data_IF_435261754933
#
_entry.id   IF_435261754933
#
_cell.length_a   1.000
_cell.length_b   1.000
_cell.length_c   1.000
_cell.angle_alpha   90.00
_cell.angle_beta   90.00
_cell.angle_gamma   90.00
#
_symmetry.space_group_name_H-M   'P 1'
#
loop_
_entity.id
_entity.type
_entity.pdbx_description
1 polymer ?
#
# COMPACT_ATOMS: atom_id res chain seq x y z
N UNK A 1 -34.79 -30.36 -12.08
CA UNK A 1 -34.49 -29.40 -11.00
C UNK A 1 -34.94 -27.60 -11.14
N UNK A 2 -35.50 -26.56 -10.46
CA UNK A 2 -36.09 -26.16 -10.81
C UNK A 2 -34.61 -24.67 -10.64
N UNK A 3 -34.51 -24.07 -11.39
CA UNK A 3 -33.16 -23.03 -11.47
C UNK A 3 -33.61 -21.96 -10.57
N UNK A 4 -32.85 -21.69 -9.42
CA UNK A 4 -32.79 -20.18 -8.35
C UNK A 4 -32.96 -19.08 -9.15
N UNK A 5 -34.06 -18.51 -8.74
CA UNK A 5 -34.31 -17.13 -9.10
C UNK A 5 -32.80 -16.40 -8.46
N UNK A 6 -32.01 -16.25 -9.91
CA UNK A 6 -31.09 -14.75 -9.69
C UNK A 6 -32.28 -13.48 -8.77
N UNK A 7 -31.68 -13.16 -7.36
CA UNK A 7 -31.67 -12.19 -6.73
C UNK A 7 -32.00 -11.33 -7.90
N UNK A 8 -32.85 -10.10 -8.31
CA UNK A 8 -32.78 -9.50 -8.97
C UNK A 8 -32.13 -8.10 -8.73
N UNK A 9 -30.82 -8.38 -9.01
CA UNK A 9 -29.86 -7.25 -8.70
C UNK A 9 -30.81 -5.69 -8.83
N UNK A 10 -30.53 -4.55 -8.15
CA UNK A 10 -31.35 -4.00 -7.85
C UNK A 10 -31.26 -2.79 -9.02
N UNK A 11 -32.24 -3.09 -10.22
CA UNK A 11 -32.00 -2.37 -11.47
C UNK A 11 -32.09 -0.95 -10.91
N UNK A 12 -31.03 -0.02 -10.97
CA UNK A 12 -31.29 1.55 -10.97
C UNK A 12 -32.31 1.87 -12.41
N UNK A 13 -33.24 2.37 -12.05
CA UNK A 13 -34.30 2.61 -12.81
C UNK A 13 -34.92 4.43 -13.27
N UNK A 14 -33.72 4.97 -11.87
CA UNK A 14 -34.58 6.92 -11.62
C UNK A 14 -32.78 7.65 -12.56
N UNK A 15 -33.35 8.37 -13.45
CA UNK A 15 -32.24 8.94 -13.88
C UNK A 15 -32.37 10.44 -13.36
N UNK A 16 -31.09 10.64 -13.17
CA UNK A 16 -31.07 12.19 -12.63
C UNK A 16 -29.88 13.15 -13.90
N UNK A 17 -30.18 13.44 -14.77
CA UNK A 17 -29.35 14.70 -15.74
C UNK A 17 -29.09 15.87 -14.90
N UNK A 18 -27.42 15.86 -15.14
CA UNK A 18 -26.86 17.47 -14.53
C UNK A 18 -25.99 17.95 -15.98
N UNK A 19 -26.25 19.29 -15.94
CA UNK A 19 -25.24 20.18 -16.89
C UNK A 19 -24.15 20.33 -16.38
N UNK A 20 -22.92 20.20 -16.78
CA UNK A 20 -21.87 20.77 -16.50
C UNK A 20 -20.99 22.01 -17.52
N UNK A 21 -20.55 22.42 -17.13
CA UNK A 21 -19.49 23.38 -18.05
C UNK A 21 -18.37 22.62 -18.36
N UNK A 22 -17.01 23.03 -19.33
CA UNK A 22 -15.88 22.05 -19.66
C UNK A 22 -15.45 21.50 -18.77
N UNK A 23 -15.14 22.96 -18.01
CA UNK A 23 -13.96 22.39 -16.97
C UNK A 23 -14.55 21.75 -15.55
N UNK A 24 -15.92 21.60 -15.15
CA UNK A 24 -16.38 20.92 -14.62
C UNK A 24 -16.58 19.57 -14.62
N UNK A 25 -16.75 19.53 -15.86
CA UNK A 25 -16.70 18.01 -16.42
C UNK A 25 -15.70 17.19 -16.54
N UNK A 26 -14.56 18.29 -16.89
CA UNK A 26 -12.72 17.57 -16.96
C UNK A 26 -12.66 17.24 -15.10
N UNK A 27 -13.12 18.29 -14.24
CA UNK A 27 -12.48 17.96 -12.93
C UNK A 27 -13.60 16.69 -12.44
N UNK A 28 -14.12 16.44 -12.58
CA UNK A 28 -15.27 15.30 -12.47
C UNK A 28 -14.65 13.80 -12.75
N UNK A 29 -13.95 14.03 -14.49
CA UNK A 29 -13.55 12.65 -15.10
C UNK A 29 -12.38 12.39 -14.01
N UNK A 30 -11.00 13.67 -14.06
CA UNK A 30 -10.02 13.17 -13.57
C UNK A 30 -10.15 12.96 -11.86
N UNK A 31 -11.34 13.31 -11.06
CA UNK A 31 -11.28 13.01 -10.03
C UNK A 31 -12.14 11.72 -9.87
N UNK A 32 -12.56 11.25 -10.84
CA UNK A 32 -13.02 9.58 -10.72
C UNK A 32 -12.12 8.79 -11.44
N UNK A 33 -11.39 9.36 -12.23
CA UNK A 33 -9.73 8.25 -12.60
C UNK A 33 -9.07 7.94 -11.41
N UNK A 34 -8.62 9.33 -10.95
CA UNK A 34 -8.40 9.26 -9.64
C UNK A 34 -8.83 8.30 -8.20
N UNK A 35 -10.26 8.32 -8.16
CA UNK A 35 -10.83 7.50 -7.36
C UNK A 35 -10.70 6.27 -7.89
N UNK A 36 -10.42 5.51 -8.79
CA UNK A 36 -10.32 4.40 -10.03
C UNK A 36 -11.56 3.96 -9.90
N UNK A 37 -12.66 4.96 -10.34
CA UNK A 37 -14.15 4.71 -9.84
C UNK A 37 -14.40 5.23 -11.61
N UNK A 38 -15.74 4.33 -11.92
CA UNK A 38 -16.66 4.91 -13.39
C UNK A 38 -17.27 6.41 -13.03
N UNK A 39 -17.11 7.12 -13.77
CA UNK A 39 -17.66 8.68 -13.15
C UNK A 39 -19.37 8.93 -13.00
N UNK A 40 -19.97 7.10 -13.10
CA UNK A 40 -21.28 7.13 -12.67
C UNK A 40 -21.27 7.07 -11.29
N UNK A 41 -20.01 5.82 -11.03
CA UNK A 41 -19.79 5.16 -9.47
C UNK A 41 -19.13 6.58 -8.46
N UNK A 42 -18.68 7.18 -9.16
CA UNK A 42 -17.83 8.27 -8.15
C UNK A 42 -18.99 9.95 -8.13
N UNK A 43 -19.81 9.80 -9.28
CA UNK A 43 -20.94 11.10 -8.71
C UNK A 43 -22.00 10.27 -7.99
N UNK A 44 -22.13 9.11 -8.37
CA UNK A 44 -22.91 8.49 -6.84
C UNK A 44 -22.70 8.48 -5.19
N UNK A 45 -21.46 8.12 -5.26
CA UNK A 45 -20.42 8.00 -4.17
C UNK A 45 -20.54 9.03 -3.54
N UNK A 46 -20.41 10.18 -4.48
CA UNK A 46 -20.46 11.62 -3.93
C UNK A 46 -21.47 12.51 -3.49
N UNK A 47 -23.17 11.95 -4.41
CA UNK A 47 -24.17 12.52 -3.72
C UNK A 47 -24.22 11.76 -2.34
N UNK A 48 -24.41 10.24 -2.30
CA UNK A 48 -24.62 9.24 -1.33
C UNK A 48 -24.07 9.85 0.00
N UNK A 49 -22.50 9.79 -0.04
CA UNK A 49 -21.91 9.71 1.10
C UNK A 49 -20.84 11.34 1.06
N UNK A 50 -21.34 12.41 0.27
CA UNK A 50 -21.03 13.11 0.46
C UNK A 50 -18.99 13.98 0.45
N UNK A 51 -18.77 12.61 0.65
CA UNK A 51 -17.12 12.57 1.24
C UNK A 51 -16.42 11.59 -0.11
N UNK A 52 -15.97 11.53 -0.72
CA UNK A 52 -15.24 10.93 -1.25
C UNK A 52 -13.61 11.06 -0.85
N UNK A 53 -13.28 9.64 0.09
CA UNK A 53 -12.23 9.33 0.11
C UNK A 53 -11.02 8.77 -0.55
N UNK A 54 -10.66 9.64 -1.62
CA UNK A 54 -9.54 9.33 -2.26
C UNK A 54 -8.58 8.32 -1.70
N UNK A 55 -8.37 7.19 -1.59
CA UNK A 55 -7.52 6.39 -0.76
C UNK A 55 -6.79 6.50 -1.80
N UNK A 56 -5.84 7.78 -1.99
CA UNK A 56 -3.95 7.20 -2.41
C UNK A 56 -3.21 6.06 -1.86
N UNK A 57 -3.82 5.18 -2.48
CA UNK A 57 -3.12 3.99 -2.35
C UNK A 57 -1.93 4.73 -3.33
N UNK A 58 -1.16 5.06 -2.59
CA UNK A 58 0.71 5.83 -2.84
C UNK A 58 1.38 4.46 -3.60
N UNK A 59 0.96 3.89 -5.20
CA UNK A 59 1.71 3.16 -5.91
C UNK A 59 2.99 3.56 -6.16
N UNK A 60 3.81 4.22 -5.35
CA UNK A 60 4.92 4.83 -5.54
C UNK A 60 5.75 3.28 -5.63
N UNK A 61 6.33 2.79 -7.06
CA UNK A 61 7.63 2.31 -7.59
C UNK A 61 8.54 3.18 -6.90
N UNK A 62 8.49 3.31 -5.73
CA UNK A 62 9.84 3.38 -4.71
C UNK A 62 10.70 2.59 -4.65
N UNK A 63 11.85 2.50 -5.57
CA UNK A 63 12.83 1.25 -5.66
C UNK A 63 13.95 1.38 -4.72
N UNK A 64 13.82 2.49 -3.81
CA UNK A 64 14.38 2.26 -2.85
C UNK A 64 13.51 1.62 -1.77
N UNK A 65 11.90 1.26 -1.71
CA UNK A 65 11.19 0.42 -0.71
C UNK A 65 11.33 -0.53 -0.84
N UNK A 66 11.38 -1.14 -2.09
CA UNK A 66 11.36 -2.52 -2.94
C UNK A 66 13.14 -3.23 -2.38
N UNK A 67 14.06 -1.97 -2.84
CA UNK A 67 15.42 -2.30 -2.00
C UNK A 67 15.54 -2.62 -0.75
N UNK A 68 14.73 -1.83 0.32
CA UNK A 68 14.15 -2.16 1.52
C UNK A 68 13.23 -3.51 1.86
N UNK A 69 12.39 -3.73 1.77
CA UNK A 69 11.69 -5.29 1.13
C UNK A 69 12.02 -5.90 1.36
N UNK A 70 13.85 -6.54 0.01
CA UNK A 70 14.83 -7.00 -0.39
C UNK A 70 15.00 -7.43 1.16
N UNK A 71 15.91 -6.53 1.47
CA UNK A 71 16.97 -6.51 2.45
C UNK A 71 16.49 -7.49 3.63
N UNK A 72 15.04 -6.85 4.34
CA UNK A 72 14.36 -7.54 5.30
C UNK A 72 13.53 -8.86 4.81
N UNK A 73 13.56 -9.05 3.54
CA UNK A 73 13.56 -11.09 3.26
C UNK A 73 14.83 -11.58 3.16
N UNK A 74 15.71 -10.67 2.93
CA UNK A 74 17.19 -11.13 3.64
C UNK A 74 17.40 -11.95 4.66
N UNK A 75 17.05 -10.90 5.56
CA UNK A 75 17.23 -10.97 7.44
C UNK A 75 16.34 -12.25 8.15
N UNK A 76 15.13 -11.94 7.23
CA UNK A 76 14.05 -13.00 7.80
C UNK A 76 14.82 -14.37 7.17
N UNK A 77 15.35 -14.24 5.65
CA UNK A 77 15.87 -15.59 5.35
C UNK A 77 17.33 -16.26 6.30
N UNK A 78 18.26 -15.72 6.76
CA UNK A 78 18.96 -15.80 7.72
C UNK A 78 18.49 -16.09 8.71
N UNK A 79 17.56 -15.19 9.69
CA UNK A 79 16.86 -15.57 11.43
C UNK A 79 15.99 -17.54 10.57
N UNK A 80 15.15 -17.46 9.52
CA UNK A 80 14.58 -18.70 9.57
C UNK A 80 15.93 -19.51 9.23
N UNK A 81 16.87 -19.26 9.04
CA UNK A 81 17.97 -20.88 8.41
C UNK A 81 18.62 -20.74 10.44
N UNK A 82 18.68 -20.48 10.78
CA UNK A 82 19.23 -20.21 12.43
C UNK A 82 17.89 -20.77 13.37
N UNK A 83 16.55 -20.62 13.16
CA UNK A 83 16.07 -21.32 13.69
C UNK A 83 15.91 -22.71 13.08
N UNK A 84 15.85 -23.13 11.94
CA UNK A 84 16.20 -24.21 11.72
C UNK A 84 16.90 -24.68 12.21
N UNK A 85 18.40 -24.58 12.20
CA UNK A 85 19.64 -25.06 12.58
C UNK A 85 19.60 -25.64 14.22
N UNK A 86 18.47 -24.76 14.88
CA UNK A 86 18.63 -24.94 16.14
C UNK A 86 17.58 -26.04 15.95
N UNK A 87 16.29 -25.77 15.67
CA UNK A 87 15.56 -26.78 15.48
C UNK A 87 15.85 -28.38 14.90
N UNK A 88 16.89 -28.77 14.20
CA UNK A 88 17.60 -29.51 13.94
C UNK A 88 18.62 -30.50 15.20
N UNK A 89 18.59 -29.59 16.01
CA UNK A 89 19.97 -30.13 17.04
C UNK A 89 21.17 -29.68 16.78
N UNK A 90 21.68 -28.59 16.30
CA UNK A 90 22.31 -27.95 16.56
C UNK A 90 23.00 -27.17 17.33
N UNK A 91 24.76 -27.77 17.11
CA UNK A 91 25.48 -27.34 18.18
C UNK A 91 26.73 -26.05 17.87
N UNK A 92 26.32 -25.28 19.55
CA UNK A 92 26.99 -23.63 19.21
C UNK A 92 28.30 -24.03 18.98
N UNK A 93 28.39 -23.65 17.83
CA UNK A 93 29.68 -23.37 17.57
C UNK A 93 30.31 -21.74 17.55
N UNK A 94 31.32 -21.41 17.63
CA UNK A 94 31.57 -20.06 17.58
C UNK A 94 31.02 -18.83 15.95
N UNK A 95 31.24 -20.31 14.88
CA UNK A 95 31.14 -19.45 13.91
C UNK A 95 29.21 -18.82 14.19
N UNK A 96 28.31 -19.87 14.49
CA UNK A 96 27.63 -19.90 14.59
C UNK A 96 26.84 -18.45 15.47
N UNK A 97 28.01 -17.93 16.55
CA UNK A 97 27.84 -16.82 16.82
C UNK A 97 28.32 -15.43 16.62
N UNK A 98 29.54 -15.53 15.55
CA UNK A 98 29.53 -14.74 14.84
C UNK A 98 28.31 -14.24 13.50
N UNK A 99 27.71 -15.22 12.93
CA UNK A 99 26.97 -15.10 12.29
C UNK A 99 25.15 -14.63 12.89
N UNK A 100 25.35 -15.29 13.92
CA UNK A 100 24.46 -13.85 14.88
C UNK A 100 24.26 -12.62 15.10
N UNK A 101 25.89 -12.53 15.56
CA UNK A 101 26.39 -10.85 15.86
C UNK A 101 26.50 -10.14 14.83
N UNK A 102 26.65 -10.67 13.40
CA UNK A 102 26.62 -10.05 11.90
C UNK A 102 24.77 -9.86 11.71
N UNK A 103 24.13 -10.93 11.76
CA UNK A 103 22.75 -10.39 11.39
C UNK A 103 22.19 -9.25 12.48
N UNK A 104 22.67 -9.64 13.82
CA UNK A 104 22.16 -8.25 15.14
C UNK A 104 22.53 -6.75 13.82
N UNK A 105 23.95 -7.04 13.79
CA UNK A 105 24.75 -5.64 13.40
C UNK A 105 23.87 -5.31 12.26
N UNK A 106 23.41 -6.01 11.10
CA UNK A 106 23.10 -5.71 9.68
C UNK A 106 21.33 -5.19 10.12
N UNK A 107 20.99 -5.45 10.92
CA UNK A 107 19.23 -5.23 11.89
C UNK A 107 19.38 -3.82 12.21
N UNK A 108 20.65 -3.95 13.36
CA UNK A 108 20.82 -2.29 13.21
C UNK A 108 21.30 -1.02 12.12
N UNK A 109 22.09 -1.83 11.33
CA UNK A 109 22.45 -0.54 10.37
C UNK A 109 21.08 -0.18 9.31
N UNK A 110 20.20 -1.35 9.04
CA UNK A 110 18.79 -1.16 8.68
C UNK A 110 17.54 -0.17 9.06
N UNK A 111 17.73 -0.53 10.76
CA UNK A 111 17.03 0.62 11.44
C UNK A 111 17.63 1.74 11.02
N UNK A 112 18.90 2.07 10.85
CA UNK A 112 19.46 3.49 10.96
C UNK A 112 19.12 3.80 9.83
N UNK A 113 18.84 3.28 8.52
CA UNK A 113 18.70 3.55 7.56
C UNK A 113 17.30 4.34 7.46
N UNK A 114 16.15 2.84 8.01
CA UNK A 114 14.64 3.58 8.18
C UNK A 114 14.49 4.79 8.91
N UNK A 115 15.32 4.79 9.70
CA UNK A 115 14.88 6.36 10.90
C UNK A 115 15.37 7.12 10.17
N UNK A 116 17.10 7.27 9.04
CA UNK A 116 16.92 8.65 8.29
C UNK A 116 15.91 8.73 7.26
N UNK A 117 15.78 7.93 6.88
CA UNK A 117 14.51 7.74 5.59
C UNK A 117 13.10 8.60 6.40
N UNK A 118 12.65 7.84 7.07
CA UNK A 118 11.57 8.37 8.55
C UNK A 118 11.82 9.90 8.56
N UNK A 119 13.26 10.06 8.79
CA UNK A 119 13.42 11.72 9.41
C UNK A 119 13.16 12.78 8.10
N UNK A 120 13.67 12.34 7.18
CA UNK A 120 13.64 13.35 5.65
C UNK A 120 12.24 12.96 5.43
N UNK A 121 11.57 12.28 5.58
CA UNK A 121 9.96 12.34 5.52
C UNK A 121 9.14 13.67 6.65
N UNK A 122 9.58 14.12 7.89
CA UNK A 122 9.59 15.39 7.87
C UNK A 122 9.65 16.37 7.79
N UNK A 123 10.44 16.71 6.71
CA UNK A 123 11.11 18.10 6.27
C UNK A 123 9.99 18.30 5.11
N UNK A 124 9.33 17.78 4.06
CA UNK A 124 9.24 17.76 3.18
C UNK A 124 7.33 18.07 2.62
N UNK A 125 6.58 18.07 4.21
CA UNK A 125 5.31 18.64 3.71
C UNK A 125 5.10 19.75 3.30
N UNK A 126 5.77 20.86 3.63
CA UNK A 126 5.34 22.60 3.57
C UNK A 126 6.11 22.85 2.24
N UNK A 127 5.37 22.72 1.53
CA UNK A 127 4.96 23.21 -0.16
C UNK A 127 4.88 22.97 -0.78
N UNK A 128 3.40 22.86 -1.54
CA UNK A 128 2.68 23.15 -3.09
C UNK A 128 1.18 23.33 -2.65
N UNK A 129 1.00 24.89 -1.55
CA UNK A 129 -0.22 24.72 -2.33
C UNK A 129 0.00 26.52 -3.40
N UNK A 130 -0.51 26.34 -4.77
CA UNK A 130 -0.45 27.64 -5.52
C UNK A 130 -1.09 26.89 -6.34
#
# INVERSE_FOLDING_TARGET
>A
MTRPKKEKELTRSHHITLRLTDTEYELVTDNAIEAGLSRSDYLRKMILDGKINVRYDIVVDLPELQKLVSEFGKIGGNLNQIAKYFHTGGIRSMAMQDEISQCITDLYELRKEVKRMAGDFHGNIKTHRK
#
